data_IF_331786051372
#
_entry.id   IF_331786051372
#
_cell.length_a   1.000
_cell.length_b   1.000
_cell.length_c   1.000
_cell.angle_alpha   90.00
_cell.angle_beta   90.00
_cell.angle_gamma   90.00
#
_symmetry.space_group_name_H-M   'P 1'
#
loop_
_entity.id
_entity.type
_entity.pdbx_description
1 polymer ?
#
# COMPACT_ATOMS: atom_id res chain seq x y z
N UNK A 1 -53.10 -69.42 10.91
CA UNK A 1 -53.54 -69.07 10.34
C UNK A 1 -54.98 -68.23 10.37
N UNK A 2 -55.58 -68.64 11.02
CA UNK A 2 -57.20 -68.18 11.18
C UNK A 2 -56.77 -66.74 12.72
N UNK A 3 -56.04 -66.80 13.56
CA UNK A 3 -55.85 -65.76 14.02
C UNK A 3 -55.11 -64.15 13.56
N UNK A 4 -54.78 -64.51 12.43
CA UNK A 4 -53.95 -63.85 11.93
C UNK A 4 -55.11 -62.85 10.89
N UNK A 5 -56.27 -64.36 10.53
CA UNK A 5 -57.33 -63.29 9.79
C UNK A 5 -58.18 -62.72 10.54
N UNK A 6 -58.56 -63.01 11.61
CA UNK A 6 -59.30 -62.33 13.33
C UNK A 6 -58.46 -60.88 13.28
N UNK A 7 -57.02 -61.16 13.15
CA UNK A 7 -56.58 -59.58 13.93
C UNK A 7 -57.09 -57.86 12.62
N UNK A 8 -56.65 -59.39 11.35
CA UNK A 8 -56.54 -58.10 10.27
C UNK A 8 -58.50 -57.70 9.70
N UNK A 9 -59.27 -58.66 10.19
CA UNK A 9 -60.73 -58.21 10.30
C UNK A 9 -60.79 -57.17 11.12
N UNK A 10 -60.52 -57.22 12.45
CA UNK A 10 -60.77 -56.26 13.42
C UNK A 10 -59.93 -54.61 13.21
N UNK A 11 -58.54 -55.03 12.43
CA UNK A 11 -58.35 -53.41 12.62
C UNK A 11 -59.07 -53.09 11.18
N UNK A 12 -59.42 -53.95 10.28
CA UNK A 12 -60.50 -53.08 9.15
C UNK A 12 -61.88 -52.70 9.74
N UNK A 13 -62.27 -53.50 10.84
CA UNK A 13 -63.73 -52.76 11.51
C UNK A 13 -63.58 -51.59 11.94
N UNK A 14 -61.89 -51.55 12.47
CA UNK A 14 -61.41 -50.01 13.38
C UNK A 14 -61.42 -49.13 12.99
N UNK A 15 -60.95 -49.25 11.97
CA UNK A 15 -60.85 -48.28 10.25
C UNK A 15 -61.89 -48.01 9.99
N UNK A 16 -63.01 -48.80 9.44
CA UNK A 16 -63.82 -48.29 9.19
C UNK A 16 -65.23 -47.86 10.28
N UNK A 17 -65.05 -48.07 11.48
CA UNK A 17 -65.74 -47.14 12.38
C UNK A 17 -65.22 -46.01 12.60
N UNK A 18 -63.62 -45.59 12.67
CA UNK A 18 -63.15 -44.37 12.77
C UNK A 18 -63.62 -43.82 12.03
N UNK A 19 -63.66 -44.00 10.79
CA UNK A 19 -64.38 -42.76 9.66
C UNK A 19 -65.62 -42.46 9.41
N UNK A 20 -66.31 -43.41 9.96
CA UNK A 20 -67.48 -43.57 10.68
C UNK A 20 -68.31 -42.25 11.28
N UNK A 21 -67.41 -42.36 12.50
CA UNK A 21 -67.70 -41.53 14.07
C UNK A 21 -66.76 -40.02 12.95
N UNK A 22 -65.83 -39.97 12.09
CA UNK A 22 -65.18 -38.48 11.42
C UNK A 22 -65.97 -38.11 10.77
N UNK A 23 -66.53 -38.78 10.00
CA UNK A 23 -68.39 -38.03 8.68
C UNK A 23 -69.44 -37.82 9.59
N UNK A 24 -69.77 -38.87 10.80
CA UNK A 24 -70.87 -38.61 12.11
C UNK A 24 -70.96 -36.97 12.52
N UNK A 25 -69.29 -36.45 13.02
CA UNK A 25 -69.10 -35.47 13.89
C UNK A 25 -68.31 -34.22 12.74
N UNK A 26 -68.52 -34.61 11.29
CA UNK A 26 -68.74 -33.15 10.50
C UNK A 26 -69.78 -32.95 9.83
N UNK A 27 -70.86 -33.75 10.24
CA UNK A 27 -72.29 -33.57 9.27
C UNK A 27 -73.29 -32.86 10.48
N UNK A 28 -72.90 -33.12 11.71
CA UNK A 28 -73.02 -31.88 12.91
C UNK A 28 -72.11 -30.59 12.91
N UNK A 29 -72.88 -29.97 12.32
CA UNK A 29 -72.77 -28.68 12.26
C UNK A 29 -72.99 -28.06 13.55
N UNK A 30 -72.04 -27.64 14.76
CA UNK A 30 -71.97 -26.99 15.88
C UNK A 30 -73.27 -26.26 15.58
N UNK A 31 -74.60 -25.58 16.33
CA UNK A 31 -75.33 -24.51 16.22
C UNK A 31 -74.29 -23.55 16.79
N UNK A 32 -73.51 -22.74 16.18
CA UNK A 32 -72.78 -21.83 16.25
C UNK A 32 -73.95 -21.07 16.95
N UNK A 33 -74.01 -20.34 18.33
CA UNK A 33 -74.40 -19.12 18.44
C UNK A 33 -74.61 -18.38 17.33
N UNK A 34 -75.47 -17.65 17.13
CA UNK A 34 -75.32 -16.17 16.18
C UNK A 34 -74.63 -15.63 16.65
N UNK A 35 -73.22 -15.56 16.51
CA UNK A 35 -72.98 -14.23 16.85
C UNK A 35 -73.05 -13.41 15.58
N UNK A 36 -73.54 -12.60 15.99
CA UNK A 36 -74.19 -11.23 14.71
C UNK A 36 -72.07 -10.63 14.57
N UNK A 37 -72.22 -11.12 13.55
CA UNK A 37 -70.46 -10.56 13.14
C UNK A 37 -71.36 -9.02 12.44
N UNK A 38 -71.17 -8.09 13.61
CA UNK A 38 -71.48 -6.61 13.04
C UNK A 38 -69.87 -6.59 12.74
N UNK A 39 -70.03 -6.59 11.23
CA UNK A 39 -68.75 -5.84 11.16
C UNK A 39 -68.22 -4.72 11.23
N UNK A 40 -66.88 -4.41 12.26
CA UNK A 40 -66.28 -3.43 12.72
C UNK A 40 -66.38 -2.56 11.67
N UNK A 41 -66.86 -0.97 11.72
CA UNK A 41 -67.12 0.12 10.91
C UNK A 41 -65.59 -0.09 9.87
N UNK A 42 -65.89 0.25 9.10
CA UNK A 42 -65.05 0.06 8.12
C UNK A 42 -63.92 1.25 8.52
N UNK A 43 -62.40 0.80 9.42
CA UNK A 43 -61.64 1.60 9.31
C UNK A 43 -61.40 3.08 8.80
N UNK A 44 -61.35 3.92 9.42
CA UNK A 44 -61.42 5.35 8.86
C UNK A 44 -60.36 5.53 7.61
N UNK A 45 -60.24 5.66 6.68
CA UNK A 45 -59.46 5.77 5.67
C UNK A 45 -57.87 6.31 5.88
N UNK A 46 -56.88 4.96 5.95
CA UNK A 46 -55.36 5.55 6.49
C UNK A 46 -55.26 6.49 5.37
N UNK A 47 -55.26 7.30 5.49
CA UNK A 47 -54.41 8.22 4.36
C UNK A 47 -53.05 8.17 5.28
N UNK A 48 -52.68 7.09 3.89
CA UNK A 48 -51.38 7.17 3.53
C UNK A 48 -50.43 8.74 3.18
N UNK A 49 -50.20 9.56 4.06
CA UNK A 49 -49.53 10.39 3.60
C UNK A 49 -48.39 9.85 3.42
N UNK A 50 -47.76 10.25 2.03
CA UNK A 50 -46.80 9.34 1.65
C UNK A 50 -45.66 10.97 2.20
N UNK A 51 -44.48 10.31 2.95
CA UNK A 51 -43.49 11.13 3.12
C UNK A 51 -43.01 12.14 1.96
N UNK A 52 -43.67 12.29 1.05
CA UNK A 52 -43.22 12.95 0.05
C UNK A 52 -43.92 14.94 0.44
N UNK A 53 -43.02 15.60 0.70
CA UNK A 53 -43.03 16.66 1.07
C UNK A 53 -44.45 17.14 -0.09
N UNK A 54 -45.56 18.07 -0.19
CA UNK A 54 -46.30 18.34 -1.11
C UNK A 54 -45.64 19.51 -1.62
N UNK A 55 -44.62 20.07 -1.77
CA UNK A 55 -43.59 20.82 -2.30
C UNK A 55 -43.01 19.51 -3.33
N UNK A 56 -42.79 18.40 -3.39
CA UNK A 56 -42.03 17.49 -4.27
C UNK A 56 -43.10 16.88 -5.48
N UNK A 57 -44.01 17.55 -5.67
CA UNK A 57 -44.78 17.04 -6.71
C UNK A 57 -44.81 17.71 -7.52
N UNK A 58 -44.65 19.15 -7.76
CA UNK A 58 -44.42 20.21 -8.27
C UNK A 58 -43.14 20.05 -9.31
N UNK A 59 -42.12 19.63 -9.04
CA UNK A 59 -40.75 19.42 -9.61
C UNK A 59 -40.60 18.06 -10.69
N UNK A 60 -40.16 18.50 -11.76
CA UNK A 60 -40.21 17.42 -12.69
C UNK A 60 -39.23 16.27 -12.34
N UNK A 61 -39.51 15.08 -12.60
CA UNK A 61 -39.09 13.88 -12.27
C UNK A 61 -37.53 13.52 -12.43
N UNK A 62 -36.92 14.17 -13.01
CA UNK A 62 -35.65 14.02 -14.11
C UNK A 62 -34.86 15.46 -12.95
N UNK A 63 -35.32 16.06 -12.91
CA UNK A 63 -34.63 17.71 -12.19
C UNK A 63 -34.27 17.03 -10.64
N UNK A 64 -35.30 16.13 -10.03
CA UNK A 64 -35.54 15.67 -8.55
C UNK A 64 -34.20 14.34 -8.57
N UNK A 65 -34.65 13.61 -9.60
CA UNK A 65 -32.93 13.17 -9.82
C UNK A 65 -31.59 13.25 -9.83
N UNK A 66 -31.56 14.24 -10.56
CA UNK A 66 -30.51 15.47 -10.60
C UNK A 66 -30.11 16.13 -9.68
N UNK A 67 -30.96 16.73 -9.37
CA UNK A 67 -30.90 17.19 -7.22
C UNK A 67 -30.60 16.15 -6.59
N UNK A 68 -31.18 14.99 -6.72
CA UNK A 68 -30.48 14.40 -5.74
C UNK A 68 -29.11 13.60 -5.79
N UNK A 69 -28.86 13.74 -6.66
CA UNK A 69 -27.27 13.15 -6.90
C UNK A 69 -26.61 14.31 -6.91
N UNK A 70 -26.84 15.75 -7.50
CA UNK A 70 -25.82 16.55 -6.88
C UNK A 70 -26.04 17.15 -5.91
N UNK A 71 -26.58 17.02 -4.82
CA UNK A 71 -26.50 17.61 -3.64
C UNK A 71 -25.74 16.13 -2.70
N UNK A 72 -25.47 15.03 -3.23
CA UNK A 72 -24.59 13.64 -2.89
C UNK A 72 -23.34 14.12 -3.19
N UNK A 73 -23.52 14.16 -4.25
CA UNK A 73 -22.04 14.66 -4.70
C UNK A 73 -21.25 16.28 -4.57
N UNK A 74 -21.93 16.95 -4.16
CA UNK A 74 -21.35 18.00 -3.28
C UNK A 74 -21.01 17.73 -2.09
N UNK A 75 -21.49 17.02 -1.24
CA UNK A 75 -21.52 16.03 0.22
C UNK A 75 -20.52 15.62 0.04
N UNK A 76 -20.15 14.41 -1.16
CA UNK A 76 -19.26 13.65 -0.96
C UNK A 76 -17.55 14.74 -1.16
N UNK A 77 -18.36 15.43 -2.18
CA UNK A 77 -16.87 16.43 -2.42
C UNK A 77 -16.23 17.58 -1.37
N UNK A 78 -17.34 17.80 -0.85
CA UNK A 78 -16.96 18.47 0.49
C UNK A 78 -16.40 18.38 1.63
N UNK A 79 -16.52 16.96 1.91
CA UNK A 79 -16.17 15.63 2.78
C UNK A 79 -14.67 15.38 2.33
N UNK A 80 -14.64 15.21 0.94
CA UNK A 80 -13.51 14.89 0.29
C UNK A 80 -12.44 16.28 0.43
N UNK A 81 -12.88 17.49 0.05
CA UNK A 81 -12.37 18.47 0.52
C UNK A 81 -11.70 19.04 1.78
N UNK A 82 -12.72 18.65 2.77
CA UNK A 82 -11.89 18.54 4.11
C UNK A 82 -11.70 17.82 5.20
N UNK A 83 -11.46 16.36 4.31
CA UNK A 83 -10.81 15.39 4.52
C UNK A 83 -8.73 15.98 4.32
N UNK A 84 -9.21 16.22 2.57
CA UNK A 84 -7.33 15.99 2.18
C UNK A 84 -7.30 17.70 3.04
N UNK A 85 -8.12 18.83 2.98
CA UNK A 85 -7.39 19.64 3.89
C UNK A 85 -6.78 19.51 4.98
N UNK A 86 -7.37 18.76 6.23
CA UNK A 86 -7.31 17.93 7.58
C UNK A 86 -5.82 17.13 7.63
N UNK A 87 -6.01 16.41 6.23
CA UNK A 87 -4.91 15.51 6.14
C UNK A 87 -3.69 16.58 6.03
N UNK A 88 -3.68 17.90 5.01
CA UNK A 88 -2.87 18.84 4.44
C UNK A 88 -2.11 19.19 6.24
N UNK A 89 -2.54 19.64 7.07
CA UNK A 89 -2.48 20.02 8.57
C UNK A 89 -2.01 18.81 9.22
N UNK A 90 -2.51 17.69 9.16
CA UNK A 90 -1.45 16.97 10.00
C UNK A 90 -0.53 15.97 9.61
N UNK A 91 0.09 16.43 7.98
CA UNK A 91 0.68 15.78 7.59
C UNK A 91 1.96 15.65 8.07
N UNK A 92 2.60 16.50 8.60
CA UNK A 92 3.68 16.82 9.64
C UNK A 92 3.18 14.95 10.88
N UNK A 93 2.62 14.21 10.73
CA UNK A 93 2.32 13.34 11.68
C UNK A 93 1.66 11.94 10.29
N UNK A 94 0.79 12.12 9.53
CA UNK A 94 0.56 11.42 8.91
C UNK A 94 1.57 10.53 7.77
N UNK A 95 3.14 11.50 8.03
CA UNK A 95 3.66 11.30 6.99
C UNK A 95 4.64 10.26 7.46
N UNK A 96 5.58 10.86 8.90
CA UNK A 96 5.66 9.77 9.60
C UNK A 96 5.52 8.77 10.06
N UNK A 97 4.05 8.66 10.32
CA UNK A 97 3.37 7.12 10.42
C UNK A 97 3.24 6.24 9.63
N UNK A 98 2.58 6.60 8.05
CA UNK A 98 2.72 6.35 6.97
C UNK A 98 4.60 5.87 6.80
N UNK A 99 5.40 5.79 6.71
CA UNK A 99 7.09 5.21 7.21
C UNK A 99 7.11 4.32 8.14
N UNK A 100 6.77 4.31 9.27
CA UNK A 100 6.93 3.76 10.31
C UNK A 100 6.13 2.70 9.92
N UNK A 101 4.79 2.42 9.28
CA UNK A 101 3.89 1.31 8.61
C UNK A 101 5.13 0.89 7.63
N UNK A 102 5.25 0.89 6.93
CA UNK A 102 5.81 0.54 5.61
C UNK A 102 7.21 0.23 6.54
N UNK A 103 7.91 0.49 7.55
CA UNK A 103 9.20 0.16 8.28
C UNK A 103 8.97 -0.87 8.77
N UNK A 104 7.34 -0.82 9.45
CA UNK A 104 6.77 -1.85 10.16
C UNK A 104 6.75 -3.43 9.22
N UNK A 105 6.11 -3.37 8.04
CA UNK A 105 5.88 -4.33 7.29
C UNK A 105 7.07 -4.98 6.98
N UNK A 106 8.65 -3.99 6.65
CA UNK A 106 9.64 -4.42 6.49
C UNK A 106 10.47 -4.94 7.54
N UNK A 107 10.30 -4.56 8.67
CA UNK A 107 10.89 -5.58 9.85
C UNK A 107 10.15 -6.24 10.61
N UNK A 108 8.63 -6.51 10.32
CA UNK A 108 8.09 -7.75 10.66
C UNK A 108 8.35 -9.14 10.55
N UNK A 109 9.29 -9.70 9.49
CA UNK A 109 9.42 -10.86 9.97
C UNK A 109 11.16 -11.04 10.51
N UNK A 110 11.71 -10.19 10.63
CA UNK A 110 12.85 -10.39 11.33
C UNK A 110 12.36 -10.20 12.98
N UNK A 111 11.11 -9.68 13.25
CA UNK A 111 10.92 -9.74 14.81
C UNK A 111 10.04 -11.00 14.64
N UNK A 112 9.54 -11.45 13.96
CA UNK A 112 8.68 -12.99 13.98
C UNK A 112 10.10 -14.18 14.13
N UNK A 113 10.87 -13.78 13.20
CA UNK A 113 12.02 -15.05 13.27
C UNK A 113 12.41 -14.61 14.86
N UNK A 114 12.80 -13.58 15.42
CA UNK A 114 13.25 -13.32 16.83
C UNK A 114 12.36 -14.10 18.06
N UNK A 115 11.09 -13.57 17.26
CA UNK A 115 10.04 -14.40 18.12
C UNK A 115 9.71 -15.57 18.20
N UNK A 116 10.29 -16.14 17.18
CA UNK A 116 10.60 -18.00 17.57
C UNK A 116 11.72 -18.21 18.51
N UNK A 117 12.66 -17.58 18.88
CA UNK A 117 13.53 -17.98 19.92
C UNK A 117 13.13 -17.66 21.52
N UNK A 118 11.54 -17.39 21.47
CA UNK A 118 10.98 -17.38 22.62
C UNK A 118 11.21 -15.67 23.83
N UNK A 119 11.85 -15.13 22.71
CA UNK A 119 12.52 -13.80 23.14
C UNK A 119 11.16 -12.68 23.31
N UNK A 120 10.73 -11.51 24.25
CA UNK A 120 9.07 -10.91 24.92
C UNK A 120 9.17 -10.04 23.55
N UNK A 121 7.80 -9.67 23.11
CA UNK A 121 7.81 -8.96 21.85
C UNK A 121 8.28 -8.11 22.30
N UNK A 122 8.49 -6.97 23.29
CA UNK A 122 9.58 -5.89 23.42
C UNK A 122 10.85 -5.74 23.09
N UNK A 123 10.99 -6.52 23.24
CA UNK A 123 13.11 -7.22 23.67
C UNK A 123 13.06 -7.75 21.96
N UNK A 124 12.65 -7.96 21.55
CA UNK A 124 12.33 -8.65 20.03
C UNK A 124 12.41 -7.42 18.93
N UNK A 125 10.95 -6.23 19.01
CA UNK A 125 11.22 -5.58 18.38
C UNK A 125 12.35 -4.33 19.04
N UNK A 126 12.74 -4.05 20.47
CA UNK A 126 13.78 -3.21 20.34
C UNK A 126 15.38 -3.73 19.52
N UNK A 127 15.50 -5.10 19.50
CA UNK A 127 16.68 -5.62 18.58
C UNK A 127 16.83 -5.41 17.70
N UNK A 128 15.56 -5.66 17.22
CA UNK A 128 15.58 -5.62 15.57
C UNK A 128 15.60 -4.02 15.44
N UNK A 129 15.19 -3.29 15.69
CA UNK A 129 15.06 -1.08 15.48
C UNK A 129 16.63 -1.09 15.38
N UNK A 130 17.36 -1.70 16.82
CA UNK A 130 18.50 -1.14 17.07
C UNK A 130 19.26 -1.41 16.39
N UNK A 131 19.57 -3.03 15.61
CA UNK A 131 19.95 -3.88 14.38
C UNK A 131 19.83 -3.11 12.92
N UNK A 132 18.56 -2.62 13.05
CA UNK A 132 17.98 -1.62 11.44
C UNK A 132 18.63 -0.73 11.63
N UNK A 133 18.80 0.52 12.41
CA UNK A 133 19.13 1.85 12.63
C UNK A 133 20.70 1.72 12.19
N UNK A 134 21.51 0.28 13.09
CA UNK A 134 22.69 -0.21 12.80
C UNK A 134 23.31 -0.07 11.59
N UNK A 135 22.38 -1.11 10.69
CA UNK A 135 22.67 -1.49 9.86
C UNK A 135 22.43 -0.25 8.64
N UNK A 136 21.32 0.28 8.61
CA UNK A 136 21.39 1.68 7.91
C UNK A 136 22.44 2.61 7.90
N UNK A 137 22.73 2.84 8.96
CA UNK A 137 23.53 3.83 9.63
C UNK A 137 25.19 3.55 9.16
N UNK A 138 25.56 2.39 9.49
CA UNK A 138 26.38 1.15 9.04
C UNK A 138 26.77 1.28 7.24
N UNK A 139 26.22 1.36 6.50
CA UNK A 139 25.95 1.47 5.19
C UNK A 139 25.75 2.54 4.65
N UNK A 140 25.10 3.46 5.09
CA UNK A 140 25.62 4.68 4.85
C UNK A 140 26.84 5.51 4.76
N UNK A 141 27.56 5.20 5.83
CA UNK A 141 28.99 5.52 6.72
C UNK A 141 29.75 5.11 5.36
N UNK A 142 30.11 3.67 5.89
CA UNK A 142 30.46 2.92 4.39
C UNK A 142 30.55 3.46 2.77
N UNK A 143 28.83 4.10 2.22
CA UNK A 143 29.03 5.18 1.14
C UNK A 143 29.53 6.23 1.39
N UNK A 144 29.24 6.85 2.63
CA UNK A 144 29.98 8.46 2.26
C UNK A 144 31.18 8.60 2.61
N UNK A 145 31.80 7.74 3.46
CA UNK A 145 33.25 6.97 3.53
C UNK A 145 34.28 7.01 2.39
N UNK A 146 33.62 6.04 1.84
CA UNK A 146 34.03 5.58 0.38
C UNK A 146 34.17 6.32 -0.70
N UNK A 147 33.29 7.19 -0.59
CA UNK A 147 32.67 8.46 -1.38
C UNK A 147 33.58 9.83 -1.50
N UNK A 148 34.23 9.78 -0.13
CA UNK A 148 34.48 10.94 0.71
C UNK A 148 36.66 10.45 0.32
N UNK A 149 37.19 9.29 0.09
CA UNK A 149 38.33 8.63 0.27
C UNK A 149 38.13 8.57 -1.50
N UNK A 150 37.21 8.41 -1.73
CA UNK A 150 37.22 8.55 -3.49
C UNK A 150 37.45 10.00 -4.05
N UNK A 151 37.01 10.53 -3.68
CA UNK A 151 36.50 11.89 -4.41
C UNK A 151 37.98 12.47 -5.20
N UNK A 152 39.30 12.32 -4.17
CA UNK A 152 40.77 12.99 -4.54
C UNK A 152 40.65 12.05 -5.87
N UNK A 153 41.07 10.89 -6.18
CA UNK A 153 41.09 10.03 -6.91
C UNK A 153 40.40 10.17 -8.31
N UNK A 154 39.22 10.62 -8.26
CA UNK A 154 38.09 10.86 -8.66
C UNK A 154 38.94 11.92 -9.58
N UNK A 155 38.71 13.05 -9.03
CA UNK A 155 39.23 14.29 -9.36
C UNK A 155 40.43 14.07 -10.14
N UNK A 156 41.50 13.43 -9.80
CA UNK A 156 42.41 13.08 -10.28
C UNK A 156 42.21 12.35 -11.90
N UNK A 157 41.65 11.84 -12.22
CA UNK A 157 41.21 10.63 -12.99
C UNK A 157 40.22 11.38 -14.10
N UNK A 158 39.43 11.91 -13.47
CA UNK A 158 38.21 13.01 -14.04
C UNK A 158 39.09 14.38 -15.42
N UNK A 159 40.30 14.49 -14.34
CA UNK A 159 41.78 15.85 -15.06
C UNK A 159 42.01 14.94 -16.34
N UNK A 160 41.91 13.60 -16.19
CA UNK A 160 43.26 12.84 -17.31
C UNK A 160 41.96 12.73 -17.91
N UNK A 161 40.54 12.19 -17.76
CA UNK A 161 39.49 11.80 -18.96
C UNK A 161 39.31 13.11 -19.88
N UNK A 162 39.35 13.86 -18.93
CA UNK A 162 39.07 15.31 -19.78
C UNK A 162 40.25 15.50 -20.65
N UNK A 163 41.37 15.36 -20.25
CA UNK A 163 42.72 15.32 -21.14
C UNK A 163 42.73 14.46 -22.21
N UNK A 164 42.23 13.54 -21.85
CA UNK A 164 42.40 12.05 -22.94
C UNK A 164 40.72 12.59 -24.18
N UNK A 165 39.88 13.46 -23.68
CA UNK A 165 38.80 13.80 -24.37
C UNK A 165 39.28 14.79 -25.41
N UNK A 166 39.80 16.22 -24.69
CA UNK A 166 40.74 16.88 -25.57
C UNK A 166 41.66 16.27 -26.40
N UNK A 167 42.25 15.26 -26.20
CA UNK A 167 43.22 15.14 -27.10
C UNK A 167 42.91 13.97 -28.15
N UNK A 168 41.79 13.85 -27.89
CA UNK A 168 40.82 12.84 -29.22
C UNK A 168 40.27 13.85 -30.06
N UNK A 169 39.33 15.24 -29.17
CA UNK A 169 38.85 16.31 -29.46
C UNK A 169 40.09 16.96 -30.90
N UNK A 170 41.39 17.07 -30.41
CA UNK A 170 42.69 17.65 -31.29
C UNK A 170 43.01 16.60 -32.35
N UNK A 171 43.01 15.63 -31.94
CA UNK A 171 43.69 14.60 -32.99
C UNK A 171 42.33 13.88 -33.74
N UNK A 172 41.59 13.52 -33.74
CA UNK A 172 40.57 12.85 -34.43
C UNK A 172 39.72 13.85 -35.45
N UNK A 173 38.46 13.45 -35.65
CA UNK A 173 38.20 13.96 -37.23
C UNK A 173 37.23 15.12 -37.15
N UNK A 174 37.07 15.99 -35.93
CA UNK A 174 36.73 17.11 -35.31
C UNK A 174 37.51 18.36 -36.08
N UNK A 175 39.02 18.48 -35.63
CA UNK A 175 39.71 19.16 -35.79
C UNK A 175 39.13 20.65 -35.46
N UNK A 176 38.52 20.40 -33.80
CA UNK A 176 38.01 21.70 -32.45
C UNK A 176 39.14 22.55 -32.21
N UNK A 177 38.92 23.79 -32.60
CA UNK A 177 40.15 24.82 -32.42
C UNK A 177 40.05 24.70 -30.75
N UNK A 178 41.47 25.33 -30.13
CA UNK A 178 41.92 25.38 -29.25
C UNK A 178 41.51 26.42 -28.16
N UNK A 179 40.64 27.07 -28.42
CA UNK A 179 39.76 28.35 -27.77
C UNK A 179 38.29 27.82 -27.49
N UNK A 180 37.69 27.23 -28.17
CA UNK A 180 36.40 26.35 -28.26
C UNK A 180 36.53 25.52 -27.27
N UNK A 181 37.31 24.56 -26.75
CA UNK A 181 37.94 23.44 -25.99
C UNK A 181 38.07 24.09 -24.56
N UNK A 182 38.87 25.24 -24.58
CA UNK A 182 38.92 25.89 -23.26
C UNK A 182 37.68 26.86 -22.78
N UNK A 183 37.20 27.30 -23.55
CA UNK A 183 35.73 27.88 -23.15
C UNK A 183 35.33 26.71 -22.71
N UNK A 184 34.77 25.92 -23.19
CA UNK A 184 34.16 24.76 -22.74
C UNK A 184 34.01 24.18 -21.45
N UNK A 185 35.58 24.03 -21.36
CA UNK A 185 36.43 23.59 -19.79
C UNK A 185 36.23 24.65 -18.73
N UNK A 186 36.31 25.97 -19.09
CA UNK A 186 36.51 26.87 -18.19
C UNK A 186 35.07 27.28 -17.68
N UNK A 187 33.87 27.08 -18.76
CA UNK A 187 32.46 27.20 -18.74
C UNK A 187 31.53 26.06 -18.08
N UNK A 188 32.56 24.70 -17.66
CA UNK A 188 31.86 23.65 -16.86
C UNK A 188 32.54 23.41 -15.07
N UNK A 189 34.08 24.07 -15.34
CA UNK A 189 34.59 25.00 -13.94
C UNK A 189 33.87 25.85 -13.29
N UNK A 190 33.62 26.70 -13.82
CA UNK A 190 33.06 27.99 -13.64
C UNK A 190 31.97 27.48 -13.04
N UNK A 191 30.67 27.02 -13.47
CA UNK A 191 29.25 26.25 -13.30
C UNK A 191 29.79 25.09 -12.23
N UNK A 192 31.12 24.34 -11.65
CA UNK A 192 30.24 23.49 -10.79
C UNK A 192 30.80 24.78 -9.48
N UNK A 193 31.81 25.83 -9.54
CA UNK A 193 32.14 26.38 -8.51
C UNK A 193 31.12 27.55 -8.01
N UNK A 194 30.27 27.82 -9.29
CA UNK A 194 28.85 28.59 -8.52
C UNK A 194 27.88 27.85 -8.01
N UNK A 195 27.72 26.42 -8.60
CA UNK A 195 26.75 25.43 -7.93
C UNK A 195 27.14 25.23 -6.86
N UNK A 196 28.49 24.96 -6.02
CA UNK A 196 29.40 24.42 -5.18
C UNK A 196 28.79 25.61 -3.48
N UNK A 197 28.95 26.76 -4.20
CA UNK A 197 28.60 27.73 -3.36
C UNK A 197 26.93 27.91 -3.11
N UNK A 198 25.91 27.20 -3.53
CA UNK A 198 24.87 26.99 -3.54
C UNK A 198 24.69 26.12 -2.46
N UNK A 199 25.31 25.12 -2.99
CA UNK A 199 25.44 23.30 -2.09
C UNK A 199 25.55 23.57 -0.58
N UNK A 200 26.70 24.76 -0.48
CA UNK A 200 27.17 24.81 1.32
C UNK A 200 26.15 25.74 1.97
N UNK A 201 25.65 26.99 1.07
CA UNK A 201 24.64 27.38 1.47
C UNK A 201 22.94 27.01 2.13
N UNK A 202 23.16 25.44 1.36
CA UNK A 202 22.40 24.24 1.66
C UNK A 202 22.11 23.86 2.67
N UNK A 203 23.87 23.57 3.63
CA UNK A 203 24.29 23.11 4.78
C UNK A 203 24.22 23.73 6.25
N UNK A 204 23.27 25.17 6.11
CA UNK A 204 23.39 25.74 7.41
C UNK A 204 21.40 25.33 7.37
N UNK A 205 21.63 23.87 8.24
CA UNK A 205 20.55 23.80 9.07
C UNK A 205 20.04 24.78 10.05
N UNK A 206 19.31 25.65 9.69
CA UNK A 206 18.64 26.25 11.13
C UNK A 206 18.06 25.33 12.12
N UNK A 207 18.75 25.76 13.55
CA UNK A 207 18.32 24.88 14.20
C UNK A 207 16.58 24.27 14.43
N UNK A 208 16.09 24.92 14.14
CA UNK A 208 14.41 24.64 13.76
C UNK A 208 14.46 23.21 12.86
N UNK A 209 15.15 23.25 11.42
CA UNK A 209 14.74 22.54 10.28
C UNK A 209 15.53 20.88 11.10
N UNK A 210 16.75 21.24 12.26
CA UNK A 210 17.11 19.98 12.48
C UNK A 210 16.25 19.31 13.46
N UNK A 211 15.41 20.48 14.19
CA UNK A 211 14.22 19.88 15.26
C UNK A 211 13.52 19.09 14.73
N UNK A 212 12.78 19.97 13.39
CA UNK A 212 11.71 19.07 12.83
C UNK A 212 12.10 18.13 12.62
N UNK A 213 13.16 17.68 11.87
CA UNK A 213 13.94 16.26 11.42
C UNK A 213 14.29 15.01 12.59
N UNK A 214 14.40 15.70 14.31
CA UNK A 214 14.83 15.09 15.02
C UNK A 214 12.93 14.07 15.49
N UNK A 215 12.21 15.06 15.84
CA UNK A 215 11.20 15.35 15.90
C UNK A 215 10.19 14.24 15.05
N UNK A 216 10.21 14.42 13.97
CA UNK A 216 9.59 13.48 12.92
C UNK A 216 10.51 12.14 13.12
N UNK A 217 11.64 12.19 13.05
CA UNK A 217 12.31 11.13 13.29
C UNK A 217 11.98 9.78 14.50
N UNK A 218 12.17 10.34 15.54
CA UNK A 218 11.72 10.15 17.07
C UNK A 218 10.32 9.45 17.03
N UNK A 219 8.96 10.12 16.21
CA UNK A 219 7.96 10.19 15.86
C UNK A 219 8.00 8.59 14.78
N UNK A 220 8.46 8.62 13.83
CA UNK A 220 8.80 7.36 12.90
C UNK A 220 9.17 5.87 13.85
N UNK A 221 10.04 6.19 14.81
CA UNK A 221 10.79 5.37 15.41
C UNK A 221 9.88 4.29 17.20
N UNK A 222 9.43 5.48 17.23
CA UNK A 222 8.38 5.25 18.07
C UNK A 222 7.38 4.52 17.63
N UNK A 223 6.67 5.18 16.78
CA UNK A 223 5.31 4.58 15.80
C UNK A 223 5.88 2.89 15.04
N UNK A 224 7.02 3.19 14.73
CA UNK A 224 7.42 1.96 13.89
C UNK A 224 7.43 0.51 15.08
N UNK A 225 7.79 1.09 16.07
CA UNK A 225 7.98 0.41 17.77
C UNK A 225 6.84 -0.07 18.25
N UNK A 226 6.00 0.20 18.37
CA UNK A 226 4.26 0.29 18.77
C UNK A 226 3.76 -0.81 17.54
N UNK A 227 3.42 -0.51 16.37
CA UNK A 227 3.41 -1.25 15.29
C UNK A 227 3.61 -2.66 15.26
N UNK A 228 5.48 -2.86 15.12
CA UNK A 228 5.53 -4.23 15.63
C UNK A 228 4.87 -4.81 16.54
N UNK A 229 5.52 -4.29 17.47
CA UNK A 229 4.82 -4.88 19.29
C UNK A 229 3.56 -5.15 19.22
N UNK A 230 2.57 -4.22 19.09
CA UNK A 230 0.96 -4.21 19.60
C UNK A 230 0.25 -3.77 18.10
N UNK A 231 1.09 -4.10 16.79
CA UNK A 231 -0.01 -4.45 15.88
C UNK A 231 -1.39 -4.44 15.75
N UNK A 232 -1.44 -5.66 16.13
CA UNK A 232 -2.99 -6.27 16.05
C UNK A 232 -4.15 -5.72 17.13
N UNK A 233 -2.94 -5.28 18.06
CA UNK A 233 -3.93 -4.33 19.41
C UNK A 233 -4.29 -3.07 18.82
N UNK A 234 -3.65 -2.51 18.50
CA UNK A 234 -3.94 -1.39 17.84
C UNK A 234 -5.03 -1.31 16.48
N UNK A 235 -4.80 -1.93 15.71
CA UNK A 235 -6.10 -2.60 14.95
C UNK A 235 -6.92 -3.04 15.48
N UNK A 236 -7.91 -3.83 16.30
CA UNK A 236 -8.53 -4.32 17.09
C UNK A 236 -9.40 -2.87 17.89
N UNK A 237 -8.31 -2.21 17.81
CA UNK A 237 -8.66 -0.77 18.79
C UNK A 237 -9.65 0.16 17.74
N UNK A 238 -8.75 0.04 16.73
CA UNK A 238 -9.58 0.98 15.77
C UNK A 238 -10.71 0.64 14.92
N UNK A 239 -11.11 -0.70 15.04
CA UNK A 239 -12.21 -1.64 14.26
C UNK A 239 -12.89 -1.13 14.84
N UNK A 240 -12.76 -1.45 16.46
CA UNK A 240 -14.15 -1.24 17.60
C UNK A 240 -15.08 -0.13 17.81
N UNK A 241 -14.20 1.38 17.42
CA UNK A 241 -14.62 2.46 16.77
C UNK A 241 -15.76 2.73 15.97
N UNK A 242 -15.66 1.68 15.25
CA UNK A 242 -17.12 1.21 13.90
C UNK A 242 -18.21 0.54 14.61
N UNK A 243 -19.24 0.89 14.04
CA UNK A 243 -20.50 -0.28 14.49
C UNK A 243 -20.72 -1.19 13.94
N UNK A 244 -21.03 -2.33 14.69
CA UNK A 244 -21.00 -3.88 14.70
C UNK A 244 -21.06 -4.07 13.25
N UNK A 245 -22.04 -4.00 12.67
CA UNK A 245 -22.33 -4.51 11.29
C UNK A 245 -20.86 -3.80 10.47
N UNK A 246 -20.58 -3.25 10.47
CA UNK A 246 -19.11 -2.79 9.70
C UNK A 246 -17.56 -3.37 10.32
N UNK A 247 -17.77 -3.57 11.76
CA UNK A 247 -16.32 -4.48 12.32
C UNK A 247 -15.88 -5.68 11.26
N UNK A 248 -16.26 -6.42 11.21
CA UNK A 248 -15.83 -7.84 9.99
C UNK A 248 -15.36 -7.02 8.71
N UNK A 249 -16.75 -7.00 7.92
CA UNK A 249 -16.04 -5.86 6.63
C UNK A 249 -14.39 -4.96 6.46
N UNK A 250 -14.71 -4.09 7.75
CA UNK A 250 -12.96 -3.47 8.07
C UNK A 250 -12.13 -4.29 8.12
N UNK A 251 -12.43 -5.40 9.37
CA UNK A 251 -11.09 -6.51 9.87
C UNK A 251 -10.69 -6.83 8.33
N UNK A 252 -11.62 -7.64 7.85
CA UNK A 252 -10.87 -8.19 6.64
C UNK A 252 -10.56 -7.22 5.51
N UNK A 253 -10.54 -6.11 5.08
CA UNK A 253 -10.24 -5.23 4.59
C UNK A 253 -8.67 -4.79 4.98
N UNK A 254 -8.91 -4.58 6.45
CA UNK A 254 -7.37 -4.60 6.43
C UNK A 254 -6.11 -5.60 6.92
N UNK A 255 -6.59 -6.34 6.78
CA UNK A 255 -5.95 -7.82 7.30
C UNK A 255 -5.27 -8.23 5.44
N UNK A 256 -6.33 -7.90 4.56
CA UNK A 256 -5.97 -7.83 3.41
C UNK A 256 -4.50 -6.65 2.81
N UNK A 257 -5.14 -5.76 3.67
CA UNK A 257 -4.23 -4.37 3.33
C UNK A 257 -2.79 -4.87 3.98
N UNK A 258 -2.70 -5.33 5.18
CA UNK A 258 -1.53 -5.24 5.44
C UNK A 258 -0.53 -6.92 4.66
N UNK A 259 -1.56 -7.52 4.24
CA UNK A 259 -1.30 -8.72 3.54
C UNK A 259 -0.15 -8.29 2.33
N UNK A 260 -0.80 -7.36 1.71
CA UNK A 260 -0.88 -6.54 0.45
C UNK A 260 0.98 -5.66 0.78
N UNK A 261 0.90 -5.09 2.24
CA UNK A 261 2.00 -3.62 2.42
C UNK A 261 3.28 -4.68 2.51
N UNK A 262 3.03 -5.93 3.39
CA UNK A 262 3.88 -6.76 3.56
C UNK A 262 4.35 -7.64 2.34
N UNK A 263 4.12 -8.19 1.50
CA UNK A 263 4.27 -8.35 0.06
C UNK A 263 5.05 -7.52 -0.29
N UNK A 264 4.52 -6.32 -0.73
CA UNK A 264 4.90 -5.36 -1.86
C UNK A 264 6.51 -5.18 -1.17
N UNK A 265 6.55 -4.84 0.25
CA UNK A 265 7.75 -4.27 0.61
C UNK A 265 8.79 -5.70 0.71
N UNK A 266 8.42 -6.90 1.16
CA UNK A 266 9.40 -8.02 0.28
C UNK A 266 9.79 -8.54 -1.12
N UNK A 267 9.21 -7.78 -1.59
CA UNK A 267 9.92 -7.81 -3.08
C UNK A 267 10.28 -6.68 -3.32
N UNK A 268 9.93 -5.26 -3.15
CA UNK A 268 10.87 -4.44 -3.31
C UNK A 268 12.50 -4.80 -2.88
N UNK A 269 12.56 -5.24 -1.40
CA UNK A 269 13.58 -5.92 -1.00
C UNK A 269 14.49 -6.84 -1.86
N UNK A 270 13.94 -7.82 -2.34
CA UNK A 270 14.16 -8.87 -3.66
C UNK A 270 14.64 -8.17 -4.24
N UNK A 271 14.10 -7.62 -5.33
CA UNK A 271 14.59 -6.42 -6.34
C UNK A 271 16.01 -6.03 -6.37
N UNK A 272 15.42 -5.22 -5.10
CA UNK A 272 16.50 -3.84 -4.25
C UNK A 272 17.85 -4.89 -4.21
N UNK A 273 17.94 -6.21 -3.91
CA UNK A 273 19.17 -7.05 -3.33
C UNK A 273 19.40 -7.60 -4.77
N UNK A 274 18.35 -8.08 -5.78
CA UNK A 274 18.82 -8.61 -6.76
C UNK A 274 19.50 -7.78 -7.61
N UNK A 275 18.74 -6.14 -7.77
CA UNK A 275 19.77 -4.90 -8.39
C UNK A 275 20.91 -4.65 -7.87
N UNK A 276 21.13 -4.55 -6.70
CA UNK A 276 22.23 -4.41 -5.86
C UNK A 276 23.35 -5.46 -6.07
N UNK A 277 22.98 -6.67 -6.08
CA UNK A 277 24.30 -7.63 -6.69
C UNK A 277 24.46 -8.01 -8.28
N UNK A 278 23.46 -7.59 -8.96
CA UNK A 278 23.92 -7.43 -10.33
C UNK A 278 24.57 -6.61 -10.77
N UNK A 279 24.41 -5.43 -10.09
CA UNK A 279 25.31 -4.29 -10.94
C UNK A 279 26.29 -3.96 -10.05
N UNK A 280 26.77 -4.73 -8.69
CA UNK A 280 27.06 -4.85 -8.29
C UNK A 280 28.73 -6.07 -8.71
N UNK A 281 27.80 -6.74 -9.04
CA UNK A 281 28.87 -7.72 -9.81
C UNK A 281 29.29 -7.57 -11.14
N UNK A 282 28.66 -7.23 -11.57
CA UNK A 282 29.06 -6.20 -13.01
C UNK A 282 30.28 -5.06 -12.68
N UNK A 283 30.04 -4.64 -11.77
CA UNK A 283 31.13 -3.47 -11.24
C UNK A 283 32.22 -4.07 -10.86
N UNK A 284 32.39 -5.12 -10.22
CA UNK A 284 33.51 -6.17 -9.76
C UNK A 284 33.99 -6.26 -10.55
N UNK A 285 33.26 -7.04 -11.63
CA UNK A 285 33.99 -8.14 -12.90
C UNK A 285 35.10 -6.81 -13.75
N UNK A 286 34.48 -5.96 -13.86
CA UNK A 286 35.01 -4.77 -14.72
C UNK A 286 36.09 -4.06 -14.00
N UNK A 287 36.25 -4.45 -12.53
CA UNK A 287 36.97 -4.03 -11.69
C UNK A 287 36.94 -2.33 -11.47
N UNK A 288 35.63 -1.72 -11.80
CA UNK A 288 35.30 -0.38 -11.32
C UNK A 288 35.73 -0.27 -9.99
N UNK A 289 35.83 1.15 -9.46
CA UNK A 289 36.77 1.08 -8.24
C UNK A 289 34.85 1.21 -7.41
N UNK A 290 35.09 1.13 -6.09
CA UNK A 290 33.73 1.32 -5.23
C UNK A 290 32.79 0.54 -5.45
N UNK A 291 32.75 -0.90 -6.05
CA UNK A 291 31.98 -1.44 -6.11
C UNK A 291 30.51 -2.01 -5.22
N UNK A 292 31.34 -2.30 -4.27
CA UNK A 292 30.49 -2.42 -2.70
C UNK A 292 29.70 -0.84 -2.16
N UNK A 293 30.35 0.13 -1.97
CA UNK A 293 29.28 1.29 -2.21
C UNK A 293 28.86 1.54 -3.26
N UNK A 294 28.61 1.42 -4.49
CA UNK A 294 27.61 1.79 -5.50
C UNK A 294 26.55 0.54 -5.33
N UNK A 295 26.71 -0.44 -5.24
CA UNK A 295 26.13 -1.66 -4.68
C UNK A 295 25.17 -1.07 -3.42
N UNK A 296 25.52 -0.71 -2.53
CA UNK A 296 24.70 -0.30 -1.72
C UNK A 296 23.94 0.83 -2.17
N UNK A 297 24.09 1.68 -2.65
CA UNK A 297 23.51 3.19 -2.91
C UNK A 297 22.38 2.51 -4.21
N UNK A 298 23.17 1.34 -4.97
CA UNK A 298 21.87 1.08 -6.15
C UNK A 298 20.57 0.30 -5.18
N UNK A 299 20.85 -0.27 -3.96
CA UNK A 299 19.93 -1.36 -3.19
C UNK A 299 19.52 -0.24 -2.37
N UNK A 300 20.01 1.29 -1.87
CA UNK A 300 19.27 1.84 -1.37
C UNK A 300 18.34 3.01 -2.11
N UNK A 301 18.94 3.38 -3.29
CA UNK A 301 18.41 3.60 -4.49
C UNK A 301 17.23 3.39 -4.62
N UNK A 302 16.53 1.69 -5.23
CA UNK A 302 15.75 0.88 -5.36
C UNK A 302 14.42 0.89 -4.51
N UNK A 303 14.62 1.82 -3.34
CA UNK A 303 13.26 1.85 -2.97
C UNK A 303 12.50 3.52 -3.23
N UNK A 304 13.31 4.15 -4.00
CA UNK A 304 12.46 5.32 -4.28
C UNK A 304 12.17 5.16 -5.74
N UNK A 305 10.57 4.79 -6.67
CA UNK A 305 10.51 4.46 -8.00
C UNK A 305 11.45 5.41 -8.95
N UNK A 306 11.62 5.14 -10.02
CA UNK A 306 11.94 5.71 -10.99
C UNK A 306 13.52 6.25 -10.73
N UNK A 307 13.87 7.25 -9.94
CA UNK A 307 14.47 8.28 -9.63
C UNK A 307 16.07 7.50 -8.94
N UNK A 308 15.41 6.06 -7.94
CA UNK A 308 16.66 5.61 -7.52
C UNK A 308 17.30 4.85 -8.41
N UNK A 309 16.75 3.59 -9.15
CA UNK A 309 17.48 2.98 -10.41
C UNK A 309 18.49 4.23 -11.16
N UNK A 310 17.51 5.21 -11.52
CA UNK A 310 18.41 6.36 -12.77
C UNK A 310 19.28 6.86 -12.10
N UNK A 311 19.10 7.15 -11.09
CA UNK A 311 20.31 8.01 -10.27
C UNK A 311 21.70 7.53 -9.64
N UNK A 312 21.39 6.39 -9.16
CA UNK A 312 22.40 5.07 -8.70
C UNK A 312 23.09 4.32 -9.72
N UNK A 313 22.25 4.10 -11.42
CA UNK A 313 22.89 3.92 -12.38
C UNK A 313 23.76 4.88 -12.70
N UNK A 314 23.25 6.03 -12.93
CA UNK A 314 24.20 7.28 -13.42
C UNK A 314 25.41 7.38 -12.63
N UNK A 315 25.71 7.48 -11.11
CA UNK A 315 26.60 7.44 -10.73
C UNK A 315 27.13 6.45 -10.91
N UNK A 316 27.14 4.93 -10.92
CA UNK A 316 27.68 3.86 -11.16
C UNK A 316 28.68 3.96 -12.44
N UNK A 317 27.67 4.50 -13.79
CA UNK A 317 28.40 4.36 -15.00
C UNK A 317 29.22 6.06 -15.28
N UNK A 318 28.67 6.98 -14.17
CA UNK A 318 29.84 8.14 -14.29
C UNK A 318 30.90 7.89 -13.73
N UNK A 319 31.37 7.25 -12.28
CA UNK A 319 32.27 6.60 -11.80
C UNK A 319 33.27 5.57 -12.81
N UNK A 320 32.58 4.57 -13.57
CA UNK A 320 33.21 4.38 -14.61
C UNK A 320 33.89 4.78 -15.86
N UNK A 321 33.33 5.93 -15.96
CA UNK A 321 33.71 7.05 -17.02
C UNK A 321 34.97 7.75 -16.80
N UNK A 322 34.74 8.10 -15.10
CA UNK A 322 35.92 8.66 -14.96
C UNK A 322 37.13 7.69 -14.61
N UNK A 323 36.91 6.85 -13.96
CA UNK A 323 37.89 6.11 -13.77
C UNK A 323 38.91 4.75 -14.59
N UNK A 324 37.71 4.48 -15.75
CA UNK A 324 38.05 3.12 -16.69
C UNK A 324 37.81 3.43 -18.05
N UNK A 325 37.46 4.71 -18.12
CA UNK A 325 37.13 5.48 -19.48
C UNK A 325 35.95 5.13 -20.09
N UNK A 326 35.41 5.12 -21.72
CA UNK A 326 34.39 5.51 -21.79
C UNK A 326 33.71 4.31 -22.38
N UNK A 327 34.82 2.94 -22.94
CA UNK A 327 34.29 2.45 -23.32
C UNK A 327 33.90 1.31 -22.20
N UNK A 328 34.65 1.43 -21.11
CA UNK A 328 34.11 0.28 -19.61
C UNK A 328 32.99 1.18 -19.17
N UNK A 329 32.76 2.51 -19.31
CA UNK A 329 31.55 3.20 -19.20
C UNK A 329 30.33 2.48 -19.69
N UNK A 330 30.44 2.44 -21.29
CA UNK A 330 29.21 1.84 -22.00
C UNK A 330 29.04 0.26 -21.48
N UNK A 331 30.01 -0.26 -21.34
CA UNK A 331 29.70 -1.56 -20.62
C UNK A 331 29.05 -2.13 -19.47
N UNK A 332 29.23 -0.75 -18.48
CA UNK A 332 28.49 -0.24 -17.05
C UNK A 332 26.91 -0.04 -17.45
N UNK A 333 27.00 1.10 -18.84
CA UNK A 333 25.87 1.05 -18.80
C UNK A 333 24.86 -0.13 -19.94
N UNK A 334 25.79 -0.50 -20.05
CA UNK A 334 24.86 -2.00 -20.84
C UNK A 334 24.78 -2.76 -19.98
N UNK A 335 25.21 -3.13 -18.59
CA UNK A 335 25.08 -3.77 -17.66
C UNK A 335 23.91 -3.22 -17.01
N UNK A 336 23.47 -2.05 -16.78
CA UNK A 336 22.98 -1.75 -15.79
C UNK A 336 21.31 -1.90 -17.06
N UNK A 337 21.19 -1.57 -17.80
CA UNK A 337 20.39 -1.36 -18.93
C UNK A 337 19.83 -3.24 -18.71
N UNK A 338 20.86 -3.62 -18.95
CA UNK A 338 20.54 -5.37 -18.77
C UNK A 338 19.85 -5.92 -17.45
N UNK A 339 20.23 -5.18 -16.49
CA UNK A 339 19.71 -5.65 -14.88
C UNK A 339 18.46 -4.89 -14.97
N UNK A 340 18.26 -3.73 -15.43
CA UNK A 340 16.35 -3.31 -15.35
C UNK A 340 15.77 -3.77 -16.37
N UNK A 341 16.43 -4.11 -17.36
CA UNK A 341 15.17 -4.99 -18.54
C UNK A 341 15.02 -6.16 -17.84
N UNK A 342 15.75 -7.20 -17.78
CA UNK A 342 15.67 -8.29 -16.61
C UNK A 342 14.71 -8.20 -15.37
N UNK A 343 14.56 -6.96 -14.62
CA UNK A 343 13.90 -6.58 -13.72
C UNK A 343 12.62 -6.41 -14.14
N UNK A 344 12.08 -5.71 -15.29
CA UNK A 344 10.79 -4.59 -15.56
C UNK A 344 9.98 -6.11 -16.29
N UNK A 345 11.22 -7.23 -17.00
CA UNK A 345 10.62 -7.88 -17.95
C UNK A 345 10.13 -9.51 -17.18
N UNK A 346 11.07 -9.76 -16.04
CA UNK A 346 11.10 -11.29 -15.35
C UNK A 346 11.00 -10.95 -14.09
N UNK A 347 11.68 -10.19 -13.64
CA UNK A 347 11.47 -10.50 -11.83
C UNK A 347 10.37 -9.63 -11.47
N UNK A 348 9.60 -8.45 -12.19
CA UNK A 348 8.70 -7.80 -11.55
C UNK A 348 7.41 -8.82 -11.87
N UNK A 349 7.02 -9.46 -12.80
CA UNK A 349 6.08 -10.13 -13.00
C UNK A 349 6.09 -11.90 -11.98
N UNK A 350 7.03 -11.95 -12.21
CA UNK A 350 7.24 -13.10 -10.70
C UNK A 350 7.60 -12.96 -9.95
N UNK A 351 7.95 -12.14 -8.94
CA UNK A 351 8.31 -11.22 -7.69
C UNK A 351 6.87 -10.81 -7.62
N UNK A 352 5.87 -9.89 -8.23
CA UNK A 352 4.58 -9.04 -7.95
C UNK A 352 3.39 -9.75 -8.18
N UNK A 353 3.56 -10.25 -9.32
CA UNK A 353 2.30 -11.88 -9.92
C UNK A 353 1.34 -10.53 -10.00
N UNK A 354 0.31 -11.44 -10.16
CA UNK A 354 -1.02 -11.08 -10.36
C UNK A 354 -1.93 -9.89 -9.15
N UNK A 355 -0.94 -9.86 -7.60
CA UNK A 355 -1.21 -9.25 -7.24
C UNK A 355 -0.97 -7.76 -7.50
N UNK A 356 -2.18 -6.58 -7.55
CA UNK A 356 -2.37 -5.44 -7.30
C UNK A 356 -2.27 -5.02 -9.03
N UNK A 357 -3.15 -5.24 -10.01
CA UNK A 357 -3.11 -4.55 -11.28
C UNK A 357 -3.98 -2.96 -10.79
N UNK A 358 -3.04 -2.03 -10.42
CA UNK A 358 -3.18 -0.95 -10.47
C UNK A 358 -3.00 -0.06 -11.87
N UNK A 359 -3.96 0.58 -12.42
CA UNK A 359 -3.57 1.40 -13.51
C UNK A 359 -2.34 2.35 -13.44
N UNK A 360 -1.56 2.45 -14.20
CA UNK A 360 -0.04 3.31 -14.02
C UNK A 360 -0.48 4.94 -13.61
N UNK A 361 -1.08 5.23 -14.84
CA UNK A 361 -1.94 6.38 -14.35
C UNK A 361 -2.03 6.94 -12.84
N UNK A 362 -2.60 5.99 -12.12
CA UNK A 362 -2.26 6.51 -10.57
C UNK A 362 -1.30 5.96 -9.60
N UNK A 363 -0.81 5.17 -10.13
CA UNK A 363 1.31 5.37 -9.73
C UNK A 363 1.51 6.59 -10.19
N UNK A 364 1.96 7.07 -11.40
CA UNK A 364 2.56 8.37 -11.70
C UNK A 364 1.88 9.42 -10.93
N UNK A 365 0.32 9.64 -10.99
CA UNK A 365 -0.35 10.81 -10.19
C UNK A 365 0.23 10.78 -8.36
N UNK A 366 0.22 9.49 -8.24
CA UNK A 366 0.43 9.56 -6.52
C UNK A 366 1.72 9.89 -6.45
N UNK A 367 3.13 9.04 -7.41
CA UNK A 367 4.28 9.77 -6.55
C UNK A 367 4.08 11.51 -7.20
N UNK A 368 3.30 11.63 -8.10
CA UNK A 368 3.82 13.15 -8.27
C UNK A 368 3.44 14.20 -7.32
N UNK A 369 2.27 13.51 -6.35
CA UNK A 369 1.51 14.21 -5.28
C UNK A 369 1.98 14.18 -3.99
N UNK A 370 3.11 12.80 -3.33
CA UNK A 370 3.74 12.46 -2.99
C UNK A 370 5.03 13.18 -3.18
N UNK A 371 5.89 13.35 -3.87
CA UNK A 371 7.04 14.72 -4.25
C UNK A 371 6.54 15.92 -3.84
N UNK A 372 5.50 16.67 -4.56
CA UNK A 372 4.74 17.78 -3.97
C UNK A 372 4.12 17.73 -2.38
N UNK A 373 3.51 16.83 -1.85
CA UNK A 373 3.48 16.79 -0.39
C UNK A 373 4.79 16.60 0.74
N UNK A 374 5.28 16.17 0.18
CA UNK A 374 6.87 15.24 1.31
C UNK A 374 8.10 15.00 0.44
N UNK A 375 8.17 15.72 -0.57
CA UNK A 375 9.66 15.69 -1.79
C UNK A 375 10.07 14.16 -1.73
N UNK A 376 10.93 13.32 -1.74
CA UNK A 376 11.60 12.19 -2.07
C UNK A 376 10.91 11.21 -1.01
N UNK A 377 10.59 11.75 0.06
CA UNK A 377 9.93 10.75 1.56
C UNK A 377 8.72 10.57 1.03
N UNK A 378 7.51 11.28 0.34
CA UNK A 378 6.42 11.42 -0.27
C UNK A 378 6.31 10.60 -1.15
N UNK A 379 7.32 10.80 -2.15
CA UNK A 379 7.27 9.71 -3.32
C UNK A 379 7.15 7.80 -3.18
N UNK A 380 8.63 7.48 -1.90
CA UNK A 380 8.48 6.51 -1.73
C UNK A 380 7.30 5.89 -1.03
N UNK A 381 7.08 6.52 -0.05
CA UNK A 381 5.60 6.22 0.84
C UNK A 381 4.14 6.37 -0.19
N UNK A 382 4.03 6.67 -1.51
CA UNK A 382 3.03 6.73 -2.61
C UNK A 382 2.64 5.61 -2.89
N UNK A 383 3.02 4.80 -3.50
CA UNK A 383 2.88 3.17 -4.19
C UNK A 383 2.71 2.87 -3.11
N UNK A 384 3.42 2.06 -2.30
CA UNK A 384 2.69 1.12 -0.93
C UNK A 384 1.49 1.38 -0.87
N UNK A 385 1.32 2.78 -0.53
CA UNK A 385 0.09 3.34 0.02
C UNK A 385 -1.19 3.20 -0.72
N UNK A 386 -0.71 3.52 -2.32
CA UNK A 386 -1.69 3.61 -2.95
C UNK A 386 -2.65 1.61 -2.96
N UNK A 387 -1.61 0.94 -3.03
CA UNK A 387 -1.87 -0.53 -2.96
C UNK A 387 -2.74 -0.82 -2.31
N UNK A 388 -2.35 -0.21 -0.79
CA UNK A 388 -2.77 -0.69 0.19
C UNK A 388 -4.39 -0.67 0.67
N UNK A 389 -4.46 1.29 0.03
CA UNK A 389 -5.75 1.68 -0.35
C UNK A 389 -6.82 1.44 -1.17
N UNK A 390 -6.17 1.05 -2.76
CA UNK A 390 -6.56 0.09 -3.37
C UNK A 390 -7.45 -1.33 -2.82
N UNK A 391 -6.36 -2.30 -2.27
CA UNK A 391 -7.05 -3.23 -1.91
C UNK A 391 -8.26 -3.47 -0.65
N UNK A 392 -7.86 -1.94 0.11
CA UNK A 392 -8.96 -2.20 1.44
C UNK A 392 -9.89 -1.46 0.64
N UNK A 393 -10.22 -0.94 -0.38
CA UNK A 393 -11.49 -0.45 -1.14
C UNK A 393 -11.92 -1.50 -1.48
N UNK A 394 -11.39 -2.33 -2.60
CA UNK A 394 -11.93 -3.48 -3.06
C UNK A 394 -12.33 -4.04 -2.14
N UNK A 395 -11.41 -4.95 -1.30
CA UNK A 395 -12.06 -5.70 0.08
C UNK A 395 -13.25 -5.03 0.19
N UNK A 396 -13.22 -3.71 0.81
CA UNK A 396 -14.69 -2.80 1.36
C UNK A 396 -16.12 -2.89 0.42
N UNK A 397 -15.63 -2.55 -0.87
CA UNK A 397 -16.48 -2.90 -1.97
C UNK A 397 -17.04 -3.93 -2.11
N UNK A 398 -16.47 -5.21 -2.19
CA UNK A 398 -16.55 -6.41 -2.20
C UNK A 398 -18.35 -6.69 -1.30
N UNK A 399 -19.36 -6.41 -1.72
CA UNK A 399 -20.69 -6.85 -0.94
C UNK A 399 -21.17 -8.50 -0.74
N UNK A 400 -20.36 -8.60 0.19
CA UNK A 400 -20.52 -10.52 0.49
C UNK A 400 -22.02 -10.64 1.19
N UNK A 401 -22.43 -12.17 0.57
CA UNK A 401 -23.67 -12.25 0.91
C UNK A 401 -23.68 -12.48 2.11
N UNK A 402 -25.17 -12.68 2.42
CA UNK A 402 -25.75 -11.85 3.87
C UNK A 402 -25.73 -13.25 5.27
N UNK A 403 -24.72 -14.09 4.78
CA UNK A 403 -24.88 -15.20 5.82
C UNK A 403 -23.44 -15.57 5.81
N UNK A 404 -22.82 -15.86 7.02
CA UNK A 404 -21.50 -16.41 7.89
C UNK A 404 -21.84 -18.00 7.73
N UNK A 405 -20.51 -18.39 6.97
CA UNK A 405 -20.50 -19.82 7.53
C UNK A 405 -21.53 -21.08 8.27
N UNK A 406 -21.35 -20.40 9.27
CA UNK A 406 -21.63 -20.93 10.44
C UNK A 406 -22.92 -20.46 11.44
N UNK A 407 -23.41 -19.53 10.64
CA UNK A 407 -24.90 -19.16 11.52
C UNK A 407 -26.02 -20.13 11.81
N UNK A 408 -25.97 -20.67 12.54
CA UNK A 408 -26.91 -21.79 12.80
C UNK A 408 -28.24 -20.73 13.40
N UNK A 409 -28.84 -20.77 12.62
CA UNK A 409 -30.34 -20.12 13.02
C UNK A 409 -31.37 -20.90 13.84
N UNK A 410 -30.66 -20.54 14.71
CA UNK A 410 -31.72 -21.03 16.01
C UNK A 410 -33.01 -20.54 15.84
N UNK A 411 -34.18 -21.27 15.21
CA UNK A 411 -35.54 -20.79 15.03
C UNK A 411 -35.62 -21.28 16.62
N UNK A 412 -36.04 -21.23 17.72
CA UNK A 412 -36.81 -21.45 19.03
C UNK A 412 -37.87 -21.90 18.62
N UNK A 413 -38.13 -23.34 18.23
CA UNK A 413 -39.89 -23.53 18.26
C UNK A 413 -40.28 -24.01 19.18
N UNK A 414 -41.24 -23.01 19.06
CA UNK A 414 -42.54 -22.54 19.84
C UNK A 414 -43.17 -23.94 20.27
N UNK A 415 -43.17 -25.11 21.39
CA UNK A 415 -43.15 -26.10 21.45
C UNK A 415 -44.54 -26.14 22.38
N UNK A 416 -46.01 -25.74 21.88
CA UNK A 416 -47.03 -25.75 22.29
C UNK A 416 -47.03 -27.62 22.48
N UNK A 417 -47.44 -28.26 23.99
CA UNK A 417 -48.04 -29.04 24.16
C UNK A 417 -47.83 -29.28 25.53
#
# INVERSE_FOLDING_TARGET
MQRVRNNLRRAYDAGRESVRTARAQRDRTPDDPEVDFELPAPDPPVDHRSTSSRDDAEVPHSLRIAAAWSWRLIIVGVVGWVLLRFIGIISIVVIPLAIALLLSALLAPAVGWLRRFRLPPSLATFLVLICGIAAVAGTLTLVVNQFVDGVPELTDNASKGIRQIQEWARTGPLHLSDDQVNQAIDSAQNWINSNTSSLTATGVATAATLFEVLTGALLVLFATFFFLRDGRKIWRFLVRLFPVNARWSLSDAGDASWSTLGSYVRATVLVAFIDATGIGLALVILNVPFPFPLAALVFLGAFIPIVGASVSGAVAVLVALVDQGWVIALIVLGAVILVQQVEGHILQPLIMGRAVAIHPLVVIIGIASGVVLAGIIGALVAVPLIAVLNTGVRRLARRRPEIPPDAVVVTTGEQAT
#
